data_IF_841671029062
#
_entry.id   IF_841671029062
#
_cell.length_a   1.000
_cell.length_b   1.000
_cell.length_c   1.000
_cell.angle_alpha   90.00
_cell.angle_beta   90.00
_cell.angle_gamma   90.00
#
_symmetry.space_group_name_H-M   'P 1'
#
loop_
_entity.id
_entity.type
_entity.pdbx_description
1 polymer ?
#
# COMPACT_ATOMS: atom_id res chain seq x y z
N UNK A 1 20.67 -12.72 -3.03
CA UNK A 1 19.79 -13.58 -2.15
C UNK A 1 18.29 -13.40 -2.36
N UNK A 2 17.45 -11.77 -3.22
CA UNK A 2 16.83 -11.40 -2.43
C UNK A 2 15.30 -11.79 -2.77
N UNK A 3 14.18 -12.52 -2.20
CA UNK A 3 12.86 -11.76 -2.89
C UNK A 3 12.40 -10.53 -2.46
N UNK A 4 11.01 -10.45 -3.19
CA UNK A 4 10.43 -8.97 -3.65
C UNK A 4 10.32 -8.49 -2.02
N UNK A 5 9.65 -9.28 -0.90
CA UNK A 5 10.12 -8.64 0.22
C UNK A 5 11.24 -7.62 0.67
N UNK A 6 12.46 -8.43 0.19
CA UNK A 6 13.84 -7.79 0.47
C UNK A 6 14.61 -6.61 -0.59
N UNK A 7 13.35 -6.77 -1.52
CA UNK A 7 13.42 -5.60 -2.73
C UNK A 7 12.54 -4.53 -1.46
N UNK A 8 11.25 -4.47 -1.32
CA UNK A 8 10.81 -3.33 -0.21
C UNK A 8 11.46 -3.13 0.76
N UNK A 9 11.99 -3.93 1.79
CA UNK A 9 12.26 -3.78 2.41
C UNK A 9 13.80 -3.00 2.18
N UNK A 10 15.02 -2.86 1.06
CA UNK A 10 15.92 -2.03 0.37
C UNK A 10 15.20 -0.70 0.17
N UNK A 11 14.32 -0.59 -0.52
CA UNK A 11 13.79 0.38 -1.40
C UNK A 11 13.16 1.11 -0.19
N UNK A 12 12.47 1.02 0.92
CA UNK A 12 12.27 1.74 2.11
C UNK A 12 13.26 1.76 3.09
N UNK A 13 14.00 1.52 3.23
CA UNK A 13 15.07 1.88 4.00
C UNK A 13 15.73 3.23 4.24
N UNK A 14 15.85 4.16 3.02
CA UNK A 14 16.39 5.50 2.93
C UNK A 14 14.94 5.73 3.59
N UNK A 15 13.87 5.63 3.10
CA UNK A 15 12.54 6.03 3.86
C UNK A 15 12.27 5.99 5.12
N UNK A 16 12.59 4.61 5.48
CA UNK A 16 12.33 4.29 7.41
C UNK A 16 13.58 5.21 8.16
N UNK A 17 14.83 5.09 7.54
CA UNK A 17 16.19 5.65 8.01
C UNK A 17 15.55 7.05 8.36
N UNK A 18 15.15 8.06 7.36
CA UNK A 18 14.41 9.60 7.50
C UNK A 18 13.55 9.59 8.53
N UNK A 19 12.52 8.84 8.24
CA UNK A 19 11.58 8.79 9.25
C UNK A 19 11.46 8.96 10.62
N UNK A 20 12.77 8.03 11.28
CA UNK A 20 13.32 8.15 12.62
C UNK A 20 13.65 6.78 13.15
N UNK A 21 14.09 6.60 14.33
CA UNK A 21 14.01 5.33 15.43
C UNK A 21 12.90 4.90 16.17
N UNK A 22 11.75 5.87 16.55
CA UNK A 22 10.54 5.44 17.15
C UNK A 22 9.77 4.77 16.01
N UNK A 23 10.09 3.78 15.80
CA UNK A 23 9.32 2.80 14.70
C UNK A 23 9.87 1.18 14.56
N UNK A 24 8.70 0.53 14.50
CA UNK A 24 9.45 -1.05 14.09
C UNK A 24 8.79 -1.02 13.05
N UNK A 25 9.42 -2.26 12.49
CA UNK A 25 8.96 -2.51 11.10
C UNK A 25 8.64 -4.06 10.67
N UNK A 26 7.80 -4.94 10.60
CA UNK A 26 7.45 -6.23 10.13
C UNK A 26 6.94 -6.15 8.95
N UNK A 27 7.84 -6.96 7.90
CA UNK A 27 7.91 -7.27 6.49
C UNK A 27 6.74 -8.87 6.09
N UNK A 28 5.72 -8.35 5.12
CA UNK A 28 5.30 -9.77 5.19
C UNK A 28 4.92 -9.42 3.81
N UNK A 29 5.20 -11.18 3.15
CA UNK A 29 5.49 -11.01 1.51
C UNK A 29 4.14 -11.85 1.47
N UNK A 30 4.05 -11.74 -0.29
CA UNK A 30 2.67 -12.48 -0.57
C UNK A 30 3.35 -14.25 -0.91
N UNK A 31 2.18 -14.69 -1.33
CA UNK A 31 1.77 -16.24 -1.18
C UNK A 31 2.05 -16.47 -2.72
N UNK A 32 1.66 -15.89 -3.49
CA UNK A 32 1.55 -16.59 -5.37
C UNK A 32 3.22 -16.31 -5.80
N UNK A 33 3.59 -17.41 -6.51
CA UNK A 33 5.31 -17.34 -7.26
C UNK A 33 4.81 -16.46 -8.47
N UNK A 34 5.56 -15.64 -8.33
CA UNK A 34 5.50 -14.44 -10.23
C UNK A 34 7.12 -14.79 -10.44
N UNK A 35 7.46 -15.02 -11.91
CA UNK A 35 8.64 -14.72 -12.25
C UNK A 35 9.24 -13.00 -12.18
N UNK A 36 10.11 -12.96 -11.69
CA UNK A 36 10.82 -11.71 -12.26
C UNK A 36 10.52 -11.00 -13.36
N UNK A 37 10.06 -9.57 -13.41
CA UNK A 37 10.33 -8.84 -14.04
C UNK A 37 11.46 -8.51 -15.04
N UNK A 38 11.83 -8.11 -16.20
CA UNK A 38 13.50 -7.70 -16.59
C UNK A 38 14.06 -7.27 -16.42
N UNK A 39 13.32 -5.77 -15.90
CA UNK A 39 13.82 -4.83 -14.81
C UNK A 39 14.72 -4.80 -13.32
N UNK A 40 13.43 -5.41 -12.40
CA UNK A 40 13.90 -6.11 -11.93
C UNK A 40 15.18 -7.24 -11.40
N UNK A 41 15.36 -7.97 -12.58
CA UNK A 41 16.26 -8.90 -12.97
C UNK A 41 17.31 -8.05 -13.50
N UNK A 42 17.58 -7.18 -14.06
CA UNK A 42 18.75 -6.66 -14.72
C UNK A 42 19.35 -5.56 -13.05
N UNK A 43 18.36 -4.88 -12.07
CA UNK A 43 18.72 -4.13 -10.85
C UNK A 43 19.00 -5.31 -10.05
N UNK A 44 18.56 -6.56 -10.22
CA UNK A 44 18.90 -8.16 -9.02
C UNK A 44 18.94 -8.90 -9.83
N UNK A 45 20.19 -9.32 -9.77
CA UNK A 45 20.78 -11.07 -10.84
C UNK A 45 20.30 -12.14 -10.05
N UNK A 46 18.61 -12.60 -9.81
CA UNK A 46 18.51 -13.93 -9.06
C UNK A 46 18.17 -14.44 -9.91
N UNK A 47 18.15 -15.91 -9.98
CA UNK A 47 17.32 -16.97 -10.75
C UNK A 47 16.39 -17.18 -10.09
N UNK A 48 15.66 -16.51 -8.99
CA UNK A 48 14.38 -17.03 -8.15
C UNK A 48 13.16 -15.86 -8.57
N UNK A 49 12.34 -16.69 -8.82
CA UNK A 49 10.92 -15.81 -8.42
C UNK A 49 10.78 -15.17 -7.65
N UNK A 50 9.77 -14.05 -8.38
CA UNK A 50 9.21 -13.20 -6.75
C UNK A 50 8.08 -13.60 -6.39
N UNK A 51 7.29 -12.87 -5.75
CA UNK A 51 6.02 -13.37 -4.71
C UNK A 51 4.73 -12.39 -4.99
N UNK A 52 3.75 -12.39 -5.29
CA UNK A 52 2.82 -11.67 -6.04
C UNK A 52 1.53 -11.91 -4.66
N UNK A 53 0.91 -10.80 -4.21
CA UNK A 53 -0.21 -10.97 -3.45
C UNK A 53 -1.74 -11.81 -4.20
N UNK A 54 -1.46 -11.11 -5.76
CA UNK A 54 -2.51 -11.75 -6.46
C UNK A 54 -2.03 -12.56 -7.30
N UNK A 55 -3.09 -13.47 -7.48
CA UNK A 55 -2.46 -14.41 -8.71
C UNK A 55 -3.25 -13.42 -10.19
N UNK A 56 -2.48 -13.88 -11.07
CA UNK A 56 -1.92 -12.91 -12.56
C UNK A 56 -3.01 -13.72 -13.50
N UNK A 57 -3.86 -14.70 -12.87
CA UNK A 57 -4.95 -15.39 -13.99
C UNK A 57 -6.14 -14.93 -13.54
N UNK A 58 -6.66 -14.16 -14.23
CA UNK A 58 -7.99 -12.89 -14.26
C UNK A 58 -9.17 -14.19 -13.57
N UNK A 59 -9.28 -15.57 -14.15
CA UNK A 59 -9.93 -16.15 -13.76
C UNK A 59 -9.77 -16.81 -12.51
N UNK A 60 -9.01 -16.71 -12.25
CA UNK A 60 -8.71 -16.84 -10.59
C UNK A 60 -8.37 -16.41 -9.68
N UNK A 61 -8.99 -14.66 -10.18
CA UNK A 61 -8.38 -13.48 -9.35
C UNK A 61 -9.29 -14.36 -7.49
N UNK A 62 -8.47 -13.64 -6.63
CA UNK A 62 -9.39 -13.50 -5.09
C UNK A 62 -8.76 -12.67 -4.26
N UNK A 63 -9.58 -12.41 -3.45
CA UNK A 63 -9.24 -11.67 -2.51
C UNK A 63 -8.85 -12.24 -0.86
N UNK A 64 -8.09 -13.67 -1.34
CA UNK A 64 -7.90 -14.07 -0.01
C UNK A 64 -6.19 -13.55 0.13
N UNK A 65 -5.69 -12.65 -0.15
CA UNK A 65 -4.40 -11.76 0.20
C UNK A 65 -5.11 -10.89 1.57
N UNK A 66 -6.09 -10.84 1.23
CA UNK A 66 -6.45 -9.46 2.41
C UNK A 66 -7.08 -10.60 3.47
N UNK A 67 -7.58 -11.64 3.63
CA UNK A 67 -7.64 -12.28 4.69
C UNK A 67 -6.56 -13.27 5.33
N UNK A 68 -5.60 -12.96 4.27
CA UNK A 68 -3.89 -13.50 4.60
C UNK A 68 -3.53 -12.36 5.45
N UNK A 69 -3.85 -11.19 5.32
CA UNK A 69 -3.27 -9.96 5.94
C UNK A 69 -3.84 -10.06 7.62
N UNK A 70 -5.32 -9.57 7.19
CA UNK A 70 -5.81 -9.75 8.24
C UNK A 70 -5.40 -10.94 9.69
N UNK A 71 -5.24 -12.27 8.72
CA UNK A 71 -5.34 -13.61 10.27
C UNK A 71 -3.63 -13.17 10.47
N UNK A 72 -3.08 -12.71 9.34
CA UNK A 72 -0.98 -12.02 10.30
C UNK A 72 -1.56 -11.22 11.09
N UNK A 73 -2.00 -9.95 11.11
CA UNK A 73 -2.26 -8.70 12.17
C UNK A 73 -2.72 -9.54 13.33
N UNK A 74 -3.63 -10.40 13.13
CA UNK A 74 -4.52 -10.76 14.75
C UNK A 74 -3.07 -11.93 15.35
N UNK A 75 -2.57 -12.68 14.54
CA UNK A 75 -1.44 -13.01 14.86
C UNK A 75 -0.12 -12.71 15.80
N UNK A 76 0.50 -11.70 14.83
CA UNK A 76 1.74 -11.35 15.19
C UNK A 76 1.19 -10.14 15.77
N UNK A 77 0.24 -9.11 15.34
CA UNK A 77 -0.10 -7.88 15.77
C UNK A 77 -0.49 -7.70 17.10
N UNK A 78 -1.08 -6.49 17.66
CA UNK A 78 -1.52 -5.28 17.16
C UNK A 78 -0.42 -4.40 16.35
N UNK A 79 -0.73 -3.51 14.68
CA UNK A 79 0.22 -2.62 14.03
C UNK A 79 -0.19 -1.37 14.33
N UNK A 80 0.31 -0.28 14.69
CA UNK A 80 0.09 1.04 14.83
C UNK A 80 -0.63 1.59 13.16
N UNK A 81 0.21 1.10 12.09
CA UNK A 81 -0.01 1.78 10.67
C UNK A 81 0.56 0.46 9.72
N UNK A 82 0.48 0.84 8.34
CA UNK A 82 1.25 -0.08 7.32
C UNK A 82 1.79 1.00 6.44
N UNK A 83 2.69 0.14 5.63
CA UNK A 83 3.09 1.17 4.60
C UNK A 83 2.98 -0.37 3.55
N UNK A 84 2.57 0.49 2.04
CA UNK A 84 2.37 -0.54 1.19
C UNK A 84 2.75 0.09 -0.05
N UNK A 85 3.35 -0.41 -0.85
CA UNK A 85 3.77 -0.40 -2.15
C UNK A 85 3.52 -1.24 -3.18
N UNK A 86 2.71 -0.57 -3.99
CA UNK A 86 1.75 -0.86 -5.63
C UNK A 86 0.47 -1.94 -4.91
N UNK A 87 0.52 -3.01 -5.55
CA UNK A 87 -0.55 -3.93 -5.14
C UNK A 87 -0.72 -4.15 -3.76
N UNK A 88 0.01 -3.91 -3.11
CA UNK A 88 -0.15 -3.93 -1.67
C UNK A 88 -0.70 -2.97 -1.06
N UNK A 89 -1.05 -2.03 -1.76
CA UNK A 89 -2.14 -0.82 -1.43
C UNK A 89 -3.62 -1.37 -1.80
N UNK A 90 -3.58 -2.36 -3.00
CA UNK A 90 -5.42 -3.13 -3.35
C UNK A 90 -5.52 -4.22 -1.55
N UNK A 91 -4.47 -4.84 -0.92
CA UNK A 91 -5.22 -5.74 -0.01
C UNK A 91 -5.27 -4.33 1.22
N UNK A 92 -4.10 -3.69 1.40
CA UNK A 92 -4.41 -2.84 2.77
C UNK A 92 -5.35 -1.54 2.67
N UNK A 93 -5.98 -1.38 1.48
CA UNK A 93 -7.01 -0.44 0.90
C UNK A 93 -8.51 -1.21 1.29
N UNK A 94 -8.30 -2.20 0.45
CA UNK A 94 -9.41 -3.34 0.82
C UNK A 94 -9.54 -3.66 2.22
N UNK A 95 -8.84 -4.01 3.01
CA UNK A 95 -8.80 -4.46 4.52
C UNK A 95 -9.86 -3.55 5.39
N UNK A 96 -8.87 -2.13 5.36
CA UNK A 96 -9.71 -1.26 5.86
C UNK A 96 -10.90 -0.45 5.68
N UNK A 97 -11.23 -0.62 4.18
CA UNK A 97 -12.76 -0.68 3.83
C UNK A 97 -13.75 -1.29 4.14
N UNK A 98 -13.21 -2.75 3.98
CA UNK A 98 -14.35 -3.98 4.57
C UNK A 98 -14.38 -3.67 5.97
N UNK A 99 -13.75 -3.85 6.51
CA UNK A 99 -13.42 -3.67 7.96
C UNK A 99 -14.58 -2.31 8.88
N UNK A 100 -14.71 -1.02 7.86
CA UNK A 100 -15.63 -0.07 7.94
C UNK A 100 -16.92 -0.49 8.05
N UNK A 101 -17.03 -1.38 6.60
CA UNK A 101 -18.26 -1.95 5.76
C UNK A 101 -18.88 -2.70 6.78
N UNK A 102 -18.37 -3.65 7.91
CA UNK A 102 -18.13 -4.36 8.70
C UNK A 102 -18.95 -3.52 9.73
N UNK A 103 -19.14 -2.29 10.24
CA UNK A 103 -18.78 -1.56 11.19
C UNK A 103 -17.68 -1.77 12.55
N UNK A 104 -16.32 -2.11 11.97
CA UNK A 104 -15.37 -2.42 12.74
C UNK A 104 -14.80 -1.42 12.97
N UNK A 105 -13.71 -1.08 13.86
CA UNK A 105 -12.47 -0.31 13.84
C UNK A 105 -11.20 -0.89 12.11
N UNK A 106 -11.05 0.03 11.76
CA UNK A 106 -9.79 -0.26 10.81
C UNK A 106 -8.85 -0.95 11.80
N UNK A 107 -7.87 -1.79 10.92
CA UNK A 107 -6.94 -2.55 11.78
C UNK A 107 -6.01 -1.13 12.07
N UNK A 108 -5.55 -0.29 11.67
CA UNK A 108 -4.56 0.22 11.17
C UNK A 108 -4.91 1.57 11.91
N UNK A 109 -4.16 2.62 12.36
CA UNK A 109 -4.38 3.90 13.09
C UNK A 109 -4.14 4.43 12.01
N UNK A 110 -3.25 4.58 10.99
CA UNK A 110 -2.37 5.04 9.54
C UNK A 110 -2.03 4.36 8.52
N UNK A 111 -1.91 4.91 7.37
CA UNK A 111 -1.64 4.27 5.70
C UNK A 111 -0.55 5.04 5.62
N UNK A 112 0.64 4.20 4.95
CA UNK A 112 1.54 5.33 4.19
C UNK A 112 1.72 4.48 2.74
N UNK A 113 1.00 4.89 1.82
CA UNK A 113 1.20 4.48 0.14
C UNK A 113 1.83 4.50 -0.52
N UNK A 114 2.88 3.79 -1.31
CA UNK A 114 3.97 4.32 -2.93
C UNK A 114 2.72 3.89 -3.77
N UNK A 115 3.17 4.23 -4.58
CA UNK A 115 2.47 4.14 -6.70
C UNK A 115 1.49 3.50 -6.70
N UNK A 116 0.53 3.64 -6.59
CA UNK A 116 -0.89 2.84 -6.83
C UNK A 116 -1.05 2.54 -8.18
N UNK A 117 -1.23 1.33 -8.66
CA UNK A 117 -1.86 0.81 -9.55
C UNK A 117 -3.06 0.66 -9.75
N UNK A 118 -4.07 0.34 -8.11
CA UNK A 118 -5.58 0.02 -8.55
C UNK A 118 -6.03 0.71 -6.71
N UNK A 119 -6.99 0.95 -6.45
CA UNK A 119 -7.15 1.27 -5.21
C UNK A 119 -8.28 -0.32 -4.45
N UNK A 120 -9.17 -0.03 -3.04
CA UNK A 120 -9.31 -0.90 -2.93
C UNK A 120 -10.60 -1.48 -3.36
N UNK A 121 -11.00 -3.02 -3.16
CA UNK A 121 -11.67 -3.99 -4.10
C UNK A 121 -13.37 -4.26 -3.10
N UNK A 122 -13.99 -4.21 -3.69
CA UNK A 122 -15.25 -4.64 -3.42
C UNK A 122 -15.63 -6.05 -3.34
N UNK A 123 -15.29 -5.47 -1.61
CA UNK A 123 -14.80 -7.51 -0.98
C UNK A 123 -16.59 -7.91 -1.29
N UNK A 124 -17.56 -7.00 -0.86
CA UNK A 124 -19.12 -7.53 -0.44
C UNK A 124 -19.41 -8.09 -2.32
N UNK A 125 -18.94 -7.53 -3.20
CA UNK A 125 -19.80 -7.99 -4.24
C UNK A 125 -18.85 -9.28 -5.05
N UNK A 126 -17.48 -9.55 -4.62
CA UNK A 126 -16.76 -10.34 -4.41
C UNK A 126 -17.28 -11.80 -4.38
N UNK A 127 -18.18 -11.36 -2.23
CA UNK A 127 -18.68 -12.66 -1.77
C UNK A 127 -19.92 -12.91 -2.29
N UNK A 128 -20.60 -12.15 -3.19
CA UNK A 128 -21.66 -12.83 -3.75
C UNK A 128 -21.91 -13.15 -4.85
N UNK A 129 -20.59 -12.51 -5.89
CA UNK A 129 -21.15 -13.05 -7.66
C UNK A 129 -19.67 -13.43 -7.75
N UNK A 130 -18.53 -13.90 -7.13
CA UNK A 130 -17.22 -14.33 -7.18
C UNK A 130 -16.40 -13.48 -8.29
N UNK A 131 -16.45 -11.71 -8.59
CA UNK A 131 -16.23 -10.99 -9.34
C UNK A 131 -15.49 -9.93 -8.58
N UNK A 132 -14.36 -10.21 -8.82
CA UNK A 132 -13.19 -8.96 -8.28
C UNK A 132 -13.12 -7.89 -9.11
N UNK A 133 -13.55 -6.52 -8.80
CA UNK A 133 -13.59 -5.51 -9.49
C UNK A 133 -13.25 -4.36 -8.24
N UNK A 134 -12.57 -3.08 -8.55
CA UNK A 134 -12.74 -1.38 -7.51
C UNK A 134 -14.06 -1.42 -7.43
N UNK A 135 -13.89 -0.94 -5.83
CA UNK A 135 -15.13 0.07 -5.78
C UNK A 135 -15.06 0.59 -6.75
N UNK A 136 -16.68 1.74 -6.37
CA UNK A 136 -17.37 3.41 -7.16
C UNK A 136 -15.98 4.06 -6.52
N UNK A 137 -15.37 4.49 -7.02
CA UNK A 137 -14.50 5.81 -6.11
C UNK A 137 -15.59 7.00 -5.71
N UNK A 138 -16.24 7.77 -6.83
CA UNK A 138 -17.29 8.67 -6.46
C UNK A 138 -18.66 8.00 -5.85
N UNK A 139 -18.93 6.80 -5.72
CA UNK A 139 -20.45 6.71 -4.63
C UNK A 139 -19.40 6.49 -3.50
N UNK A 140 -18.15 6.21 -2.95
CA UNK A 140 -17.27 6.09 -1.58
C UNK A 140 -16.39 7.13 -1.51
N UNK A 141 -17.00 8.23 -1.71
CA UNK A 141 -15.92 9.57 -1.11
C UNK A 141 -15.91 9.80 0.31
N UNK A 142 -14.69 10.11 0.30
CA UNK A 142 -14.07 10.33 1.74
C UNK A 142 -14.72 8.79 2.77
N UNK A 143 -15.02 7.82 2.20
CA UNK A 143 -15.66 6.79 3.24
C UNK A 143 -14.21 6.31 4.10
N UNK A 144 -12.90 6.20 4.01
CA UNK A 144 -11.96 5.64 4.50
C UNK A 144 -11.33 6.69 5.18
N UNK A 145 -11.94 7.07 6.99
CA UNK A 145 -11.44 8.07 7.98
C UNK A 145 -9.70 7.87 8.20
N UNK A 146 -9.13 7.14 7.96
CA UNK A 146 -7.68 6.41 8.61
C UNK A 146 -7.17 7.63 7.81
N UNK A 147 -6.09 8.25 8.54
CA UNK A 147 -4.94 9.35 7.89
C UNK A 147 -4.00 8.63 7.08
N UNK A 148 -3.78 8.83 5.99
CA UNK A 148 -2.98 8.13 4.96
C UNK A 148 -2.02 8.91 4.20
N UNK A 149 -0.99 8.91 3.93
CA UNK A 149 0.04 9.38 3.17
C UNK A 149 -0.54 8.81 1.61
N UNK A 150 -0.14 9.36 1.14
CA UNK A 150 -0.40 8.55 -0.41
C UNK A 150 1.08 9.32 -1.44
N UNK A 151 1.82 8.94 -1.59
CA UNK A 151 3.22 9.09 -2.78
C UNK A 151 3.00 8.37 -4.23
N UNK A 152 3.22 9.78 -4.70
CA UNK A 152 3.83 8.73 -6.03
C UNK A 152 4.64 9.25 -7.16
N UNK A 153 4.81 8.73 -8.12
CA UNK A 153 5.94 9.25 -9.07
C UNK A 153 5.34 9.93 -10.32
N UNK A 154 5.03 11.13 -10.60
CA UNK A 154 5.44 12.10 -12.16
C UNK A 154 5.53 11.01 -13.69
N UNK A 155 6.61 10.28 -13.43
CA UNK A 155 6.82 9.54 -14.55
C UNK A 155 6.18 8.14 -14.39
N UNK A 156 5.59 7.64 -13.55
CA UNK A 156 4.50 6.66 -12.84
C UNK A 156 3.54 6.30 -14.19
N UNK A 157 3.48 5.58 -14.82
CA UNK A 157 2.77 5.03 -15.47
C UNK A 157 1.08 5.02 -15.12
N UNK A 158 1.15 4.67 -13.94
CA UNK A 158 0.11 4.23 -13.15
C UNK A 158 -0.80 5.49 -12.80
N UNK A 159 0.01 6.62 -12.65
CA UNK A 159 -0.21 8.20 -11.96
C UNK A 159 -1.28 8.65 -11.63
N UNK A 160 -2.58 8.30 -12.96
CA UNK A 160 -3.35 8.79 -12.90
C UNK A 160 -4.67 8.16 -11.79
N UNK A 161 -4.38 6.98 -11.21
CA UNK A 161 -4.47 6.13 -10.26
C UNK A 161 -4.43 6.97 -9.11
N UNK A 162 -3.72 7.52 -8.10
CA UNK A 162 -3.51 8.83 -7.41
C UNK A 162 -4.50 9.26 -7.47
N UNK A 163 -5.11 9.95 -8.65
CA UNK A 163 -6.36 11.00 -8.38
C UNK A 163 -7.46 10.54 -7.90
N UNK A 164 -7.75 8.62 -8.53
CA UNK A 164 -8.74 8.04 -7.75
C UNK A 164 -8.77 7.90 -6.83
N UNK A 165 -7.95 7.72 -6.05
CA UNK A 165 -7.53 7.07 -5.05
C UNK A 165 -8.14 8.05 -3.71
N UNK A 166 -7.68 9.35 -3.89
CA UNK A 166 -7.80 10.41 -3.08
C UNK A 166 -9.06 10.89 -2.83
N UNK A 167 -10.15 10.31 -3.74
CA UNK A 167 -11.21 10.63 -3.48
C UNK A 167 -11.94 9.67 -2.12
N UNK A 168 -11.31 8.24 -2.11
CA UNK A 168 -11.99 7.31 -0.70
C UNK A 168 -11.22 8.10 0.41
N UNK A 169 -10.28 9.39 0.45
CA UNK A 169 -10.16 9.94 1.20
C UNK A 169 -10.53 11.47 2.47
N UNK A 170 -10.95 11.49 3.30
CA UNK A 170 -11.36 12.88 3.78
C UNK A 170 -10.36 13.86 3.14
N UNK A 171 -10.54 15.17 3.11
CA UNK A 171 -9.47 15.98 2.69
C UNK A 171 -8.24 16.31 3.85
N UNK A 172 -8.87 16.49 5.50
CA UNK A 172 -7.76 16.68 6.01
C UNK A 172 -7.14 15.39 6.95
N UNK A 173 -7.90 14.35 6.08
CA UNK A 173 -7.18 12.74 6.46
C UNK A 173 -5.92 12.81 5.69
N UNK A 174 -5.68 12.93 4.21
CA UNK A 174 -4.91 13.06 3.34
C UNK A 174 -3.94 13.83 2.72
N UNK A 175 -2.53 13.36 3.15
CA UNK A 175 -1.44 13.99 2.91
C UNK A 175 -0.73 13.05 1.15
N UNK A 176 -0.73 13.91 0.65
CA UNK A 176 -0.24 13.62 -0.69
C UNK A 176 0.97 14.14 -1.10
N UNK A 177 1.74 13.44 -1.64
CA UNK A 177 3.30 13.89 -2.81
C UNK A 177 3.31 13.17 -3.77
N UNK A 178 3.65 14.07 -4.94
CA UNK A 178 3.95 13.77 -6.11
C UNK A 178 5.50 13.73 -6.46
N UNK A 179 6.32 12.87 -6.49
CA UNK A 179 7.92 12.65 -7.22
C UNK A 179 8.33 12.67 -8.13
N UNK A 180 9.32 13.18 -8.55
CA UNK A 180 9.81 13.22 -9.87
C UNK A 180 9.85 12.14 -10.70
N UNK A 181 10.48 10.66 -9.85
CA UNK A 181 10.17 9.30 -10.26
C UNK A 181 9.40 8.73 -11.19
N UNK A 182 9.64 7.58 -11.58
CA UNK A 182 8.49 6.42 -11.78
C UNK A 182 7.81 5.71 -10.99
N UNK A 183 7.35 4.10 -11.10
CA UNK A 183 7.04 3.39 -10.45
C UNK A 183 8.07 3.02 -9.08
N UNK A 184 7.97 3.96 -7.85
CA UNK A 184 9.45 3.38 -6.96
C UNK A 184 9.01 4.46 -5.61
N UNK A 185 10.06 3.92 -4.90
CA UNK A 185 10.10 4.61 -3.81
C UNK A 185 11.29 5.54 -3.61
N UNK A 186 10.74 6.85 -2.95
CA UNK A 186 12.24 7.83 -3.39
C UNK A 186 13.47 7.39 -2.74
N UNK A 187 14.54 7.45 -3.34
CA UNK A 187 15.35 6.66 -2.45
C UNK A 187 16.34 8.15 -2.03
N UNK A 188 17.73 7.17 -1.24
CA UNK A 188 18.77 8.27 -1.27
C UNK A 188 19.14 9.51 -2.30
N UNK A 189 19.56 9.37 -3.11
CA UNK A 189 19.93 9.88 -4.58
C UNK A 189 19.00 10.93 -4.81
N UNK A 190 17.32 10.98 -4.41
CA UNK A 190 16.71 11.97 -4.27
C UNK A 190 16.38 12.55 -3.19
N UNK A 191 17.11 13.35 -2.64
CA UNK A 191 17.11 13.80 -1.21
C UNK A 191 15.66 14.53 -1.14
N UNK A 192 15.35 15.54 -1.89
CA UNK A 192 14.41 16.28 -1.73
C UNK A 192 13.09 15.81 -1.84
N UNK A 193 12.70 14.64 -3.41
CA UNK A 193 11.51 13.65 -3.03
C UNK A 193 11.34 12.96 -1.78
N UNK A 194 12.89 12.09 -1.37
CA UNK A 194 12.63 11.36 -0.25
C UNK A 194 12.22 12.42 1.16
N UNK A 195 12.81 13.54 1.34
CA UNK A 195 11.89 14.26 2.96
C UNK A 195 10.88 14.80 2.64
N UNK A 196 9.95 15.17 1.52
CA UNK A 196 8.79 15.41 1.15
C UNK A 196 8.02 14.09 1.46
N UNK A 197 8.19 13.34 0.97
CA UNK A 197 7.61 11.66 1.05
C UNK A 197 7.31 11.51 2.43
N UNK A 198 8.72 11.56 3.18
CA UNK A 198 8.53 11.55 4.89
C UNK A 198 7.35 12.70 5.49
N UNK A 199 7.82 13.77 5.07
CA UNK A 199 7.24 14.79 5.53
C UNK A 199 5.46 14.42 5.08
N UNK A 200 4.96 14.11 4.51
CA UNK A 200 3.50 13.97 4.32
C UNK A 200 3.17 12.70 5.12
N UNK A 201 4.32 11.48 5.22
CA UNK A 201 3.93 10.62 5.77
C UNK A 201 4.12 10.59 7.59
N UNK A 202 4.74 11.93 7.92
CA UNK A 202 5.05 12.37 9.68
C UNK A 202 3.57 12.66 9.27
N UNK A 203 2.90 13.72 8.29
CA UNK A 203 1.71 14.68 9.10
C UNK A 203 0.50 13.76 8.98
N UNK A 204 0.74 11.99 8.34
CA UNK A 204 -0.37 11.00 8.45
C UNK A 204 -0.51 10.61 9.99
N UNK A 205 1.11 9.98 10.64
CA UNK A 205 0.71 9.49 11.94
C UNK A 205 0.92 10.38 12.95
N UNK A 206 1.04 11.60 12.96
CA UNK A 206 0.65 12.90 13.43
C UNK A 206 -0.56 12.95 13.62
N UNK A 207 -1.44 12.66 12.84
CA UNK A 207 -2.45 12.99 12.39
C UNK A 207 -3.57 11.68 13.41
N UNK A 208 -2.68 10.59 13.29
CA UNK A 208 -3.54 9.22 14.09
C UNK A 208 -2.92 10.07 15.27
N UNK A 209 -2.29 10.22 15.91
CA UNK A 209 -1.56 10.45 17.29
C UNK A 209 -2.73 11.28 18.36
N UNK A 210 -2.82 12.31 17.27
CA UNK A 210 -4.22 13.72 17.96
C UNK A 210 -5.69 12.58 17.62
N UNK A 211 -6.02 11.91 17.36
CA UNK A 211 -7.14 11.07 17.36
C UNK A 211 -7.59 10.42 18.45
N UNK A 212 -6.85 10.08 19.67
CA UNK A 212 -6.75 9.27 20.75
C UNK A 212 -6.96 10.64 21.91
#
# INVERSE_FOLDING_TARGET
MLTLLQILEMQTAPFRYELGDGHTYDFVQGVFHVPLDPESKEVFPTEKDGFSYFNLDPSAASLQPVQDLEDFIATEGPYDGIIAFSQGIIVASTLILRSIQEGRSSPFKCAIFFSPRLGAMDYAEFQRSGQVGEIDFDAHQGIIPVPTALIWGREDPDRGKAAQLQKLYPRDRLFSYEHSGGHTVPGAGRNIDLLKSVNVARRAIETAMQGH
#
